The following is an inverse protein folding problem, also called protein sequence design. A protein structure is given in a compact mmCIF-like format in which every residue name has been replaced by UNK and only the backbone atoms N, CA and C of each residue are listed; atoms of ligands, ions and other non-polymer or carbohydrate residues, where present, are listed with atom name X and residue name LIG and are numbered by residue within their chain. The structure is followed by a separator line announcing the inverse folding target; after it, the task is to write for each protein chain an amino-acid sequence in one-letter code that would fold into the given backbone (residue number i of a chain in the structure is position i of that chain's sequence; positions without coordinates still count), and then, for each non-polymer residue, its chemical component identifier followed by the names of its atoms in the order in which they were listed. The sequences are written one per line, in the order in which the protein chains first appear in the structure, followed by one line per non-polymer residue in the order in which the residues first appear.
data_IF_006737054479
#
_entry.id   IF_006737054479
#
_cell.length_a   1.000
_cell.length_b   1.000
_cell.length_c   1.000
_cell.angle_alpha   90.00
_cell.angle_beta   90.00
_cell.angle_gamma   90.00
#
_symmetry.space_group_name_H-M   'P 1'
#
loop_
_entity.id
_entity.type
_entity.pdbx_description
1 polymer ?
#
# COMPACT_ATOMS: atom_id res chain seq x y z
N UNK A 1 21.15 -21.30 -26.53
CA UNK A 1 21.23 -20.19 -26.02
C UNK A 1 20.32 -20.34 -24.65
N UNK A 2 20.66 -20.71 -23.40
CA UNK A 2 20.66 -20.56 -22.52
C UNK A 2 20.34 -19.17 -22.01
N UNK A 3 18.87 -18.69 -21.58
CA UNK A 3 18.65 -17.43 -21.50
C UNK A 3 19.46 -17.41 -19.72
N UNK A 4 20.12 -16.25 -19.14
CA UNK A 4 20.64 -16.37 -18.05
C UNK A 4 19.10 -16.49 -16.79
N UNK A 5 19.17 -17.31 -15.90
CA UNK A 5 18.24 -17.40 -14.79
C UNK A 5 18.71 -16.05 -14.16
N UNK A 6 18.18 -14.70 -14.39
CA UNK A 6 18.36 -14.24 -13.52
C UNK A 6 16.86 -13.83 -12.03
N UNK A 7 17.67 -13.57 -10.84
CA UNK A 7 16.68 -13.59 -10.10
C UNK A 7 15.94 -12.48 -10.24
N UNK A 8 14.90 -12.70 -9.85
CA UNK A 8 13.27 -11.60 -10.02
C UNK A 8 13.52 -10.92 -8.30
N UNK A 9 12.64 -9.73 -8.66
CA UNK A 9 12.56 -8.83 -7.38
C UNK A 9 12.05 -10.19 -6.05
N UNK A 10 10.64 -11.23 -6.45
CA UNK A 10 10.18 -11.98 -5.85
C UNK A 10 11.24 -12.88 -4.86
N UNK A 11 12.76 -13.10 -5.64
CA UNK A 11 13.37 -13.80 -4.88
C UNK A 11 14.32 -13.08 -4.24
N UNK A 12 14.35 -11.97 -3.88
CA UNK A 12 15.09 -11.17 -2.97
C UNK A 12 14.91 -11.66 -1.39
N UNK A 13 13.86 -11.96 -1.05
CA UNK A 13 13.37 -11.99 -0.03
C UNK A 13 14.10 -13.30 1.49
N UNK A 14 14.40 -14.34 -0.25
CA UNK A 14 15.16 -15.44 0.61
C UNK A 14 16.57 -15.54 0.10
N UNK A 15 17.11 -14.51 -0.40
CA UNK A 15 18.50 -14.59 -0.79
C UNK A 15 19.02 -14.27 0.53
N UNK A 16 20.15 -14.67 0.64
CA UNK A 16 21.43 -14.04 1.73
C UNK A 16 21.88 -12.90 1.00
N UNK A 17 22.25 -11.87 2.12
CA UNK A 17 22.62 -10.45 1.26
C UNK A 17 23.90 -10.42 0.82
N UNK A 18 24.50 -11.39 1.48
CA UNK A 18 25.84 -11.71 0.54
C UNK A 18 25.89 -11.94 -1.39
N UNK A 19 24.75 -12.90 -1.19
CA UNK A 19 24.64 -13.62 -2.74
C UNK A 19 23.86 -12.35 -3.32
N UNK A 20 23.18 -11.29 -3.10
CA UNK A 20 22.32 -10.04 -3.59
C UNK A 20 23.74 -9.70 -3.66
N UNK A 21 24.74 -8.86 -2.91
CA UNK A 21 26.09 -8.21 -3.21
C UNK A 21 26.86 -8.53 -4.13
N UNK A 22 26.77 -10.43 -4.28
CA UNK A 22 27.67 -10.72 -5.40
C UNK A 22 27.28 -10.48 -6.76
N UNK A 23 25.55 -10.36 -6.46
CA UNK A 23 25.09 -10.22 -8.26
C UNK A 23 25.96 -9.03 -9.11
N UNK A 24 25.73 -8.78 -10.41
CA UNK A 24 26.48 -7.77 -11.41
C UNK A 24 25.78 -6.80 -11.45
N UNK A 25 26.46 -5.70 -11.50
CA UNK A 25 25.80 -4.39 -10.88
C UNK A 25 24.35 -3.94 -12.38
N UNK A 26 24.19 -4.22 -13.43
CA UNK A 26 22.93 -4.36 -14.64
C UNK A 26 22.00 -5.22 -13.86
N UNK A 27 22.38 -6.02 -12.78
CA UNK A 27 21.54 -7.17 -12.52
C UNK A 27 20.81 -6.64 -11.24
N UNK A 28 21.52 -5.56 -10.41
CA UNK A 28 21.08 -4.91 -9.23
C UNK A 28 20.65 -3.95 -9.63
N UNK A 29 20.60 -3.26 -10.40
CA UNK A 29 19.99 -2.04 -11.28
C UNK A 29 19.10 -2.02 -11.95
N UNK A 30 18.63 -3.26 -12.65
CA UNK A 30 17.17 -3.90 -12.94
C UNK A 30 16.41 -4.23 -11.63
N UNK A 31 16.85 -4.78 -11.03
CA UNK A 31 16.31 -5.26 -8.88
C UNK A 31 15.76 -4.28 -8.74
N UNK A 32 16.71 -3.24 -8.61
CA UNK A 32 15.98 -1.68 -7.83
C UNK A 32 15.43 -0.87 -8.61
N UNK A 33 15.08 -1.23 -10.10
CA UNK A 33 13.96 -0.25 -10.97
C UNK A 33 13.18 -1.10 -10.49
N UNK A 34 12.94 -1.81 -10.72
CA UNK A 34 11.53 -3.16 -10.66
C UNK A 34 10.94 -2.94 -9.28
N UNK A 35 11.24 -3.03 -8.16
CA UNK A 35 11.09 -2.64 -6.70
C UNK A 35 10.93 -1.11 -6.79
N UNK A 36 11.46 -0.27 -7.02
CA UNK A 36 10.99 0.90 -7.38
C UNK A 36 9.43 1.50 -8.08
N UNK A 37 9.47 0.52 -9.30
CA UNK A 37 8.11 0.68 -9.50
C UNK A 37 7.04 0.15 -8.79
N UNK A 38 7.57 -1.54 -8.24
CA UNK A 38 6.32 -2.28 -7.71
C UNK A 38 5.73 -1.38 -6.46
N UNK A 39 6.69 -0.45 -5.72
CA UNK A 39 6.38 0.65 -4.45
C UNK A 39 5.48 1.40 -4.75
N UNK A 40 5.77 1.64 -6.33
CA UNK A 40 4.69 2.70 -7.02
C UNK A 40 3.27 2.57 -7.61
N UNK A 41 3.30 1.54 -7.77
CA UNK A 41 1.94 0.96 -8.29
C UNK A 41 1.68 0.36 -6.33
N UNK A 42 1.97 0.28 -5.35
CA UNK A 42 1.70 -0.70 -4.26
C UNK A 42 1.38 0.81 -3.64
N UNK A 43 1.88 1.81 -3.85
CA UNK A 43 1.19 3.25 -3.00
C UNK A 43 0.03 3.74 -4.02
N UNK A 44 -0.12 3.65 -5.12
CA UNK A 44 -0.85 4.30 -6.10
C UNK A 44 -2.71 3.22 -5.76
N UNK A 45 -2.54 1.84 -5.84
CA UNK A 45 -3.22 1.02 -5.48
C UNK A 45 -3.57 1.50 -4.22
N UNK A 46 -2.93 1.37 -2.94
CA UNK A 46 -3.85 1.77 -1.58
C UNK A 46 -4.17 3.25 -1.43
N UNK A 47 -3.70 4.45 -2.36
CA UNK A 47 -4.31 5.88 -1.96
C UNK A 47 -5.36 5.65 -2.99
N UNK A 48 -5.63 5.11 -4.18
CA UNK A 48 -7.05 4.93 -4.67
C UNK A 48 -8.35 3.81 -3.76
N UNK A 49 -7.52 3.36 -2.86
CA UNK A 49 -8.36 1.83 -1.66
C UNK A 49 -8.78 3.16 -0.64
N UNK A 50 -7.69 4.08 -0.44
CA UNK A 50 -8.18 4.75 0.76
C UNK A 50 -9.13 5.90 0.24
N UNK A 51 -9.18 6.43 -1.11
CA UNK A 51 -10.24 7.44 -1.56
C UNK A 51 -11.42 6.73 -1.49
N UNK A 52 -11.55 5.10 -1.83
CA UNK A 52 -12.81 4.75 -2.34
C UNK A 52 -13.48 4.65 -0.99
N UNK A 53 -12.78 4.39 0.32
CA UNK A 53 -13.33 4.43 1.54
C UNK A 53 -13.51 5.40 2.16
N UNK A 54 -12.90 6.68 2.01
CA UNK A 54 -13.47 8.28 2.23
C UNK A 54 -14.78 8.31 1.76
N UNK A 55 -14.74 7.93 0.60
CA UNK A 55 -16.23 8.08 -0.53
C UNK A 55 -17.34 7.61 0.44
N UNK A 56 -16.93 5.90 0.79
CA UNK A 56 -17.43 5.18 0.90
C UNK A 56 -18.55 6.13 2.87
N UNK A 57 -17.02 6.29 3.81
CA UNK A 57 -17.61 6.48 4.87
C UNK A 57 -18.28 8.05 5.26
N UNK A 58 -17.45 9.15 4.37
CA UNK A 58 -17.58 10.45 4.04
C UNK A 58 -19.09 11.06 4.91
N UNK A 59 -20.19 10.32 4.05
CA UNK A 59 -21.44 10.80 4.25
C UNK A 59 -21.97 10.43 5.87
N UNK A 60 -21.66 8.73 6.01
CA UNK A 60 -22.02 8.43 7.26
C UNK A 60 -21.72 9.43 8.71
N UNK A 61 -20.09 9.71 8.16
CA UNK A 61 -19.45 10.56 9.32
C UNK A 61 -20.02 12.32 9.56
N UNK A 62 -19.79 12.60 8.27
CA UNK A 62 -20.76 13.86 8.27
C UNK A 62 -22.05 13.97 8.78
N UNK A 63 -23.26 12.69 8.57
CA UNK A 63 -24.25 12.36 9.72
C UNK A 63 -24.45 12.18 11.17
N UNK A 64 -23.34 11.24 11.78
CA UNK A 64 -23.11 10.94 12.46
C UNK A 64 -22.21 12.53 14.03
N UNK A 65 -21.86 12.84 13.25
CA UNK A 65 -21.15 14.62 13.46
C UNK A 65 -22.41 15.25 14.22
N UNK A 66 -22.88 15.37 12.22
CA UNK A 66 -24.50 16.17 13.09
C UNK A 66 -25.63 15.84 14.07
N UNK A 67 -25.50 13.89 14.17
CA UNK A 67 -26.30 13.79 15.11
C UNK A 67 -25.75 13.44 16.72
N UNK A 68 -24.08 13.99 16.50
CA UNK A 68 -23.55 14.87 17.76
C UNK A 68 -24.05 16.02 18.24
N UNK A 69 -24.29 16.75 17.38
CA UNK A 69 -24.15 18.09 17.61
C UNK A 69 -22.83 18.82 16.73
N UNK A 70 -21.79 17.81 16.24
CA UNK A 70 -20.81 18.70 16.24
C UNK A 70 -20.35 18.96 14.34
N UNK A 71 -19.59 19.69 14.15
CA UNK A 71 -19.15 20.19 12.73
C UNK A 71 -18.46 19.46 12.44
N UNK A 72 -17.44 19.30 13.35
CA UNK A 72 -16.04 18.95 13.20
C UNK A 72 -15.44 17.64 14.06
N UNK A 73 -14.77 16.91 13.71
CA UNK A 73 -13.72 16.29 14.62
C UNK A 73 -14.53 14.79 14.64
N UNK A 74 -13.43 13.59 15.36
CA UNK A 74 -13.51 12.46 15.55
C UNK A 74 -15.01 11.84 15.74
N UNK A 75 -15.71 11.05 14.60
CA UNK A 75 -16.52 10.24 15.12
C UNK A 75 -16.37 8.66 15.18
N UNK A 76 -17.20 8.21 15.78
CA UNK A 76 -17.11 6.18 15.78
C UNK A 76 -18.24 6.04 15.36
N UNK A 77 -18.46 5.17 14.82
CA UNK A 77 -19.47 4.51 14.72
C UNK A 77 -19.46 3.22 14.02
N UNK A 78 -20.28 1.87 14.41
CA UNK A 78 -20.39 0.52 13.92
C UNK A 78 -21.08 0.28 12.21
N UNK A 79 -19.73 -0.92 11.84
CA UNK A 79 -20.24 -0.72 10.16
C UNK A 79 -20.09 -2.33 10.21
N UNK A 80 -21.00 -3.37 10.63
CA UNK A 80 -20.87 -4.78 10.51
C UNK A 80 -19.89 -5.33 11.86
N UNK A 81 -19.14 -5.81 11.32
CA UNK A 81 -17.98 -6.25 12.48
C UNK A 81 -16.56 -5.04 12.39
N UNK A 82 -16.81 -3.99 11.36
CA UNK A 82 -16.04 -3.32 11.41
C UNK A 82 -16.04 -1.40 12.62
N UNK A 83 -15.81 -1.12 13.17
CA UNK A 83 -15.63 0.49 13.81
C UNK A 83 -14.78 0.94 12.98
N UNK A 84 -15.63 2.55 12.64
CA UNK A 84 -15.08 2.97 11.71
C UNK A 84 -14.60 4.40 12.49
N UNK A 85 -13.93 5.12 12.11
CA UNK A 85 -13.33 6.06 13.42
C UNK A 85 -12.97 6.82 12.37
N UNK A 86 -13.45 8.31 11.96
CA UNK A 86 -13.38 9.16 10.58
C UNK A 86 -13.30 10.59 11.88
N UNK A 87 -12.22 11.54 11.13
CA UNK A 87 -12.07 13.01 11.60
C UNK A 87 -12.62 13.77 10.31
#
# INVERSE_FOLDING_TARGET
MNAPNLPRLGDLPIMPIGDIAALPAAVLALLQEEAEEAAKAARSLADWLNGAIALRYGDRAAAARRAEGKDVGTVRFEDDEVTVIAD
#
